data_IF_893534865834
#
_entry.id   IF_893534865834
#
_cell.length_a   1.000
_cell.length_b   1.000
_cell.length_c   1.000
_cell.angle_alpha   90.00
_cell.angle_beta   90.00
_cell.angle_gamma   90.00
#
_symmetry.space_group_name_H-M   'P 1'
#
loop_
_entity.id
_entity.type
_entity.pdbx_description
1 polymer ?
#
# COMPACT_ATOMS: atom_id res chain seq x y z
N UNK A 1 -6.76 -28.99 -7.23
CA UNK A 1 -6.63 -28.69 -5.67
C UNK A 1 -8.26 -27.53 -5.39
N UNK A 2 -8.67 -27.61 -4.32
CA UNK A 2 -9.30 -26.93 -3.50
C UNK A 2 -9.14 -25.33 -3.02
N UNK A 3 -9.13 -24.04 -3.44
CA UNK A 3 -8.25 -23.20 -3.48
C UNK A 3 -9.18 -22.81 -1.78
N UNK A 4 -7.85 -22.10 -0.86
CA UNK A 4 -8.28 -21.98 0.44
C UNK A 4 -8.84 -20.67 0.29
N UNK A 5 -9.74 -20.14 1.17
CA UNK A 5 -10.49 -19.38 1.55
C UNK A 5 -11.75 -18.81 0.78
N UNK A 6 -11.93 -19.60 0.20
CA UNK A 6 -13.22 -19.78 -0.55
C UNK A 6 -14.66 -19.56 -0.24
N UNK A 7 -14.69 -20.35 0.97
CA UNK A 7 -15.65 -19.72 1.89
C UNK A 7 -15.33 -18.85 3.08
N UNK A 8 -14.47 -17.68 3.23
CA UNK A 8 -14.11 -17.08 3.88
C UNK A 8 -12.65 -17.00 4.47
N UNK A 9 -12.47 -15.99 4.89
CA UNK A 9 -10.83 -15.61 5.45
C UNK A 9 -10.69 -16.80 6.75
N UNK A 10 -11.94 -17.34 7.14
CA UNK A 10 -11.71 -18.22 8.68
C UNK A 10 -11.21 -19.34 8.34
N UNK A 11 -11.23 -19.54 6.91
CA UNK A 11 -10.27 -21.18 6.76
C UNK A 11 -8.74 -20.87 6.88
N UNK A 12 -8.68 -19.80 6.43
CA UNK A 12 -7.36 -18.99 6.36
C UNK A 12 -6.84 -18.90 7.57
N UNK A 13 -7.14 -18.60 8.77
CA UNK A 13 -6.93 -17.51 10.34
C UNK A 13 -6.93 -19.07 10.61
N UNK A 14 -7.75 -20.62 10.77
CA UNK A 14 -7.50 -21.71 11.14
C UNK A 14 -6.62 -22.63 10.73
N UNK A 15 -6.02 -22.31 9.79
CA UNK A 15 -4.68 -22.89 8.99
C UNK A 15 -3.05 -23.59 10.21
N UNK A 16 -3.14 -24.94 10.33
CA UNK A 16 -2.06 -25.26 11.12
C UNK A 16 -0.81 -24.02 11.28
N UNK A 17 -0.70 -23.97 9.99
CA UNK A 17 0.85 -22.76 9.82
C UNK A 17 1.00 -21.61 10.56
N UNK A 18 -0.51 -21.27 11.02
CA UNK A 18 -0.45 -19.76 12.23
C UNK A 18 -0.86 -20.36 13.13
N UNK A 19 -0.20 -21.52 13.35
CA UNK A 19 -0.43 -22.32 14.88
C UNK A 19 0.89 -21.08 16.00
N UNK A 20 0.79 -20.10 16.78
CA UNK A 20 1.98 -20.05 17.20
C UNK A 20 2.29 -19.78 19.03
N UNK A 21 2.19 -20.97 19.95
CA UNK A 21 1.88 -21.00 20.57
C UNK A 21 1.47 -19.51 21.62
N UNK A 22 0.53 -19.29 21.41
CA UNK A 22 -0.43 -17.98 21.75
C UNK A 22 0.88 -16.63 22.18
N UNK A 23 1.97 -16.53 21.40
CA UNK A 23 2.81 -15.32 21.61
C UNK A 23 2.04 -13.98 20.71
N UNK A 24 0.10 -14.32 19.49
CA UNK A 24 -0.20 -13.63 18.78
C UNK A 24 -1.46 -14.15 19.11
N UNK A 25 -2.69 -12.96 19.02
CA UNK A 25 -3.86 -13.49 18.32
C UNK A 25 -4.46 -12.89 17.36
N UNK A 26 -4.95 -13.02 15.89
CA UNK A 26 -5.71 -12.28 14.83
C UNK A 26 -5.96 -10.68 15.14
N UNK A 27 -6.59 -10.62 16.39
CA UNK A 27 -6.79 -9.59 17.20
C UNK A 27 -5.87 -8.72 18.10
N UNK A 28 -4.82 -9.37 17.97
CA UNK A 28 -3.55 -8.53 19.15
C UNK A 28 -1.93 -8.42 18.16
N UNK A 29 -1.62 -9.14 16.82
CA UNK A 29 -0.73 -9.31 16.15
C UNK A 29 -0.10 -8.09 16.21
N UNK A 30 -0.90 -6.46 16.27
CA UNK A 30 -0.15 -5.78 15.47
C UNK A 30 0.72 -4.81 16.94
N UNK A 31 -0.45 -5.61 18.06
CA UNK A 31 0.85 -4.84 19.14
C UNK A 31 1.89 -6.11 19.68
N UNK A 32 1.81 -7.29 18.99
CA UNK A 32 2.67 -8.09 19.04
C UNK A 32 4.26 -7.60 19.02
N UNK A 33 5.10 -8.42 19.50
CA UNK A 33 6.57 -7.55 19.30
C UNK A 33 7.12 -7.70 17.71
N UNK A 34 7.57 -7.09 17.05
CA UNK A 34 7.98 -7.07 15.73
C UNK A 34 8.99 -7.88 15.44
N UNK A 35 9.59 -8.78 14.66
CA UNK A 35 10.98 -9.30 14.01
C UNK A 35 11.73 -8.42 14.49
N UNK A 36 11.72 -7.28 13.74
CA UNK A 36 12.58 -6.29 12.99
C UNK A 36 11.77 -4.97 13.43
N UNK A 37 12.71 -4.16 14.09
CA UNK A 37 12.63 -2.68 13.96
C UNK A 37 13.17 -2.09 13.27
N UNK A 38 13.00 -0.94 11.89
CA UNK A 38 13.94 -0.45 11.24
C UNK A 38 14.37 0.76 11.93
N UNK A 39 16.15 0.54 12.12
CA UNK A 39 16.57 1.86 12.59
C UNK A 39 15.79 3.39 11.40
N UNK A 40 15.52 4.14 12.56
CA UNK A 40 15.25 5.34 12.00
C UNK A 40 16.45 6.38 12.27
N UNK A 41 16.98 7.12 11.88
CA UNK A 41 18.28 8.20 11.99
C UNK A 41 17.25 9.98 12.37
N UNK A 42 16.18 10.06 11.71
CA UNK A 42 15.29 11.01 11.70
C UNK A 42 13.74 10.74 11.10
N UNK A 43 12.75 12.00 10.75
CA UNK A 43 11.72 11.66 9.94
C UNK A 43 11.75 11.85 8.64
N UNK A 44 12.73 12.37 8.11
CA UNK A 44 13.08 12.27 6.61
C UNK A 44 13.89 11.24 6.34
N UNK A 45 14.02 9.83 7.13
CA UNK A 45 15.17 8.63 7.09
C UNK A 45 14.40 7.84 5.81
N UNK A 46 15.05 8.19 4.75
CA UNK A 46 14.31 7.04 3.12
C UNK A 46 15.54 5.81 3.20
N UNK A 47 16.29 5.50 4.69
CA UNK A 47 16.97 4.11 4.14
C UNK A 47 16.85 2.97 4.33
N UNK A 48 15.17 2.84 4.54
CA UNK A 48 14.63 1.60 4.08
C UNK A 48 13.93 1.82 2.89
N UNK A 49 14.64 2.54 2.16
CA UNK A 49 13.61 2.33 0.43
C UNK A 49 14.69 2.45 -0.52
N UNK A 50 14.47 1.82 -1.32
CA UNK A 50 15.66 1.60 -2.91
C UNK A 50 16.10 2.76 -3.07
N UNK A 51 17.34 3.56 -4.01
CA UNK A 51 17.19 4.70 -4.81
C UNK A 51 16.57 4.43 -5.74
N UNK A 52 15.77 5.00 -6.51
CA UNK A 52 14.74 5.27 -7.73
C UNK A 52 16.00 5.99 -8.52
N UNK A 53 16.02 5.42 -10.18
CA UNK A 53 16.83 5.64 -11.26
C UNK A 53 16.15 6.59 -12.03
N UNK A 54 16.74 7.74 -11.92
CA UNK A 54 16.67 9.67 -12.02
C UNK A 54 16.00 9.53 -13.23
N UNK A 55 16.45 8.24 -14.35
CA UNK A 55 15.69 8.24 -15.92
C UNK A 55 14.28 7.70 -15.94
N UNK A 56 13.79 7.31 -14.52
CA UNK A 56 12.48 6.80 -14.80
C UNK A 56 11.94 8.01 -14.66
N UNK A 57 12.30 9.06 -14.62
CA UNK A 57 11.57 10.35 -14.74
C UNK A 57 10.80 10.52 -16.03
N UNK A 58 9.35 10.48 -16.53
CA UNK A 58 8.97 10.09 -17.58
C UNK A 58 9.36 11.73 -18.05
N UNK A 59 10.12 11.95 -18.65
CA UNK A 59 10.20 13.64 -19.29
C UNK A 59 8.97 14.46 -19.56
N UNK A 60 9.16 15.51 -18.56
CA UNK A 60 7.71 15.63 -18.61
C UNK A 60 6.84 15.64 -19.70
N UNK A 61 5.99 14.77 -20.04
CA UNK A 61 5.04 14.39 -20.74
C UNK A 61 3.76 15.34 -21.31
N UNK A 62 3.91 16.32 -21.81
CA UNK A 62 2.42 17.17 -22.09
C UNK A 62 1.67 16.77 -22.75
N UNK A 63 0.67 17.04 -22.76
CA UNK A 63 -0.81 16.83 -23.70
C UNK A 63 -0.68 17.16 -24.93
N UNK A 64 -0.59 16.59 -26.08
CA UNK A 64 -0.32 17.69 -27.68
C UNK A 64 -1.48 18.77 -27.41
N UNK A 65 -1.26 19.57 -28.30
CA UNK A 65 -2.55 20.71 -28.39
C UNK A 65 -3.56 20.20 -29.24
N UNK A 66 -5.05 19.83 -28.65
CA UNK A 66 -5.83 19.71 -29.23
C UNK A 66 -6.36 21.17 -29.92
N UNK A 67 -7.36 21.30 -31.17
CA UNK A 67 -7.83 21.85 -32.14
C UNK A 67 -9.21 21.56 -31.42
N UNK A 68 -9.81 20.93 -30.74
CA UNK A 68 -10.86 20.17 -30.56
C UNK A 68 -11.00 20.18 -28.99
N UNK A 69 -12.19 19.86 -28.23
CA UNK A 69 -12.22 19.15 -27.07
C UNK A 69 -11.55 18.09 -26.73
N UNK A 70 -10.97 18.10 -25.76
CA UNK A 70 -10.11 16.87 -25.22
C UNK A 70 -10.06 15.80 -24.70
N UNK A 71 -10.97 16.64 -23.49
CA UNK A 71 -11.14 16.29 -22.45
C UNK A 71 -10.04 15.61 -21.28
N UNK A 72 -9.01 15.95 -21.94
CA UNK A 72 -7.91 14.95 -21.11
C UNK A 72 -8.08 15.38 -19.21
N UNK A 73 -8.45 16.23 -19.11
CA UNK A 73 -8.67 16.16 -17.09
C UNK A 73 -10.01 15.73 -16.89
N UNK A 74 -11.09 15.38 -17.65
CA UNK A 74 -12.21 14.53 -16.80
C UNK A 74 -12.14 13.69 -16.32
N UNK A 75 -11.19 12.67 -16.46
CA UNK A 75 -10.61 11.65 -15.53
C UNK A 75 -10.42 11.80 -14.32
N UNK A 76 -9.89 13.06 -13.88
CA UNK A 76 -9.41 13.33 -12.44
C UNK A 76 -10.51 14.16 -11.72
N UNK A 77 -11.73 14.89 -12.27
CA UNK A 77 -13.11 15.43 -11.65
C UNK A 77 -12.91 14.33 -10.43
N UNK A 78 -13.24 14.95 -8.92
CA UNK A 78 -13.19 14.44 -8.15
C UNK A 78 -12.38 13.67 -7.02
N UNK A 79 -10.98 13.33 -7.72
CA UNK A 79 -9.52 13.34 -7.28
C UNK A 79 -9.68 14.03 -6.01
N UNK A 80 -9.39 15.62 -5.87
CA UNK A 80 -8.98 15.89 -4.83
C UNK A 80 -9.66 15.54 -3.51
N UNK A 81 -9.22 15.04 -2.26
CA UNK A 81 -9.58 14.95 -1.11
C UNK A 81 -9.02 15.26 -0.16
N UNK A 82 -9.99 15.70 1.12
CA UNK A 82 -9.38 16.46 2.56
C UNK A 82 -10.30 15.79 3.69
N UNK A 83 -9.21 15.91 4.68
CA UNK A 83 -9.31 15.16 5.69
C UNK A 83 -10.21 15.94 6.64
N UNK A 84 -9.92 17.40 6.26
CA UNK A 84 -10.69 18.51 7.69
C UNK A 84 -11.65 18.45 7.79
N UNK A 85 -13.16 17.81 6.82
CA UNK A 85 -13.87 17.50 7.26
C UNK A 85 -14.90 16.31 7.74
N UNK A 86 -14.18 15.74 8.52
CA UNK A 86 -14.57 14.66 9.65
C UNK A 86 -14.29 14.74 10.91
#
# INVERSE_FOLDING_TARGET
SVRLGKNGVGEVKAHPFFTNHNEWTWETIQKAKVPIVPPLTNDEDTSNFNEIDKSDNPSEESFSVSKTFAGNQLSFIGFSYSNEQQ
#
